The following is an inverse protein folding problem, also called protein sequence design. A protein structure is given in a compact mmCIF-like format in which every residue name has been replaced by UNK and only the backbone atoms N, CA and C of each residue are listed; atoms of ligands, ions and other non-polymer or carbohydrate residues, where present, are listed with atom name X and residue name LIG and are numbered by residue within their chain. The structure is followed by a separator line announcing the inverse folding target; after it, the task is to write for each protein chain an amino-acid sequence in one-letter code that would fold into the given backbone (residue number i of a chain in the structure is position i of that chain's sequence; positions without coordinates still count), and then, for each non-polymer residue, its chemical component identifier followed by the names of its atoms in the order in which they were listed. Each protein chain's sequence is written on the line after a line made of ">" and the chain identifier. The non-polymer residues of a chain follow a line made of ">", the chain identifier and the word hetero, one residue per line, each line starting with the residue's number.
data_IF_669813201189
#
_entry.id   IF_669813201189
#
_cell.length_a   1.000
_cell.length_b   1.000
_cell.length_c   1.000
_cell.angle_alpha   90.00
_cell.angle_beta   90.00
_cell.angle_gamma   90.00
#
_symmetry.space_group_name_H-M   'P 1'
#
loop_
_entity.id
_entity.type
_entity.pdbx_description
1 polymer ?
#
# COMPACT_ATOMS: atom_id res chain seq x y z
N UNK A 1 13.24 10.65 6.07
CA UNK A 1 12.04 9.56 7.24
C UNK A 1 11.83 8.17 5.40
N UNK A 2 11.80 7.15 5.91
CA UNK A 2 11.71 6.37 5.19
C UNK A 2 9.96 6.26 4.81
N UNK A 3 9.76 5.78 3.72
CA UNK A 3 8.27 5.39 3.49
C UNK A 3 8.47 3.89 2.27
N UNK A 4 7.67 3.18 2.72
CA UNK A 4 6.60 1.93 1.77
C UNK A 4 5.98 2.61 1.36
N UNK A 5 5.94 1.78 0.03
CA UNK A 5 4.98 1.63 -1.05
C UNK A 5 4.80 0.28 -1.19
N UNK A 6 3.50 -0.67 -0.86
CA UNK A 6 3.23 -1.99 -0.93
C UNK A 6 2.38 -1.74 -2.41
N UNK A 7 2.65 -2.46 -3.41
CA UNK A 7 1.92 -2.52 -4.49
C UNK A 7 1.17 -4.35 -4.47
N UNK A 8 -0.42 -3.93 -4.65
CA UNK A 8 -0.92 -5.17 -4.43
C UNK A 8 -1.86 -5.07 -3.28
N UNK A 9 -3.09 -4.92 -3.18
CA UNK A 9 -4.00 -4.80 -2.19
C UNK A 9 -4.97 -5.81 -2.11
N UNK A 10 -4.39 -6.90 -2.13
CA UNK A 10 -4.69 -8.31 -1.60
C UNK A 10 -4.59 -9.13 -0.35
N UNK A 11 -4.86 -10.31 0.24
CA UNK A 11 -4.60 -10.87 1.18
C UNK A 11 -3.57 -10.89 1.65
N UNK A 12 -2.19 -11.14 0.96
CA UNK A 12 -0.54 -11.15 0.57
C UNK A 12 -0.71 -9.43 1.25
N UNK A 13 -0.90 -8.49 0.92
CA UNK A 13 -0.65 -7.67 0.88
C UNK A 13 -1.31 -6.66 2.37
N UNK A 14 -2.12 -7.10 2.85
CA UNK A 14 -2.53 -7.22 3.87
C UNK A 14 -1.44 -7.66 4.99
N UNK A 15 -0.88 -9.22 5.10
CA UNK A 15 0.22 -9.80 5.92
C UNK A 15 1.50 -8.80 5.78
N UNK A 16 2.12 -8.48 4.95
CA UNK A 16 3.03 -7.18 4.54
C UNK A 16 2.71 -5.85 5.31
N UNK A 17 1.48 -5.34 5.40
CA UNK A 17 1.04 -4.03 5.99
C UNK A 17 1.31 -4.32 7.51
N UNK A 18 0.50 -5.33 7.87
CA UNK A 18 0.68 -5.54 9.69
C UNK A 18 2.35 -5.93 10.16
N UNK A 19 3.18 -7.09 9.11
CA UNK A 19 4.38 -6.78 8.65
C UNK A 19 5.00 -5.38 8.77
N UNK A 20 4.91 -4.78 8.63
CA UNK A 20 5.79 -3.20 8.36
C UNK A 20 4.85 -2.24 9.57
N UNK A 21 3.94 -2.48 10.02
CA UNK A 21 3.51 -1.92 11.35
C UNK A 21 4.02 -2.82 12.75
N UNK A 22 4.24 -4.12 12.53
CA UNK A 22 5.26 -4.90 13.32
C UNK A 22 6.73 -4.50 13.57
N UNK A 23 7.74 -3.99 12.58
CA UNK A 23 8.46 -3.59 12.41
C UNK A 23 8.75 -2.20 12.33
N UNK A 24 7.95 -1.55 12.83
CA UNK A 24 7.47 0.40 13.10
C UNK A 24 8.07 1.20 12.16
N UNK A 25 7.45 0.40 10.82
CA UNK A 25 6.92 1.78 9.82
C UNK A 25 6.08 2.35 10.35
N UNK A 26 6.47 3.91 10.47
CA UNK A 26 5.20 5.19 10.58
C UNK A 26 4.30 5.28 9.26
N UNK A 27 4.81 4.73 8.20
CA UNK A 27 4.63 5.90 6.74
C UNK A 27 4.43 4.83 5.79
N UNK A 28 3.47 4.11 5.09
CA UNK A 28 3.25 3.31 3.79
C UNK A 28 1.75 3.35 3.57
N UNK A 29 1.87 2.87 1.95
CA UNK A 29 0.62 2.96 1.59
C UNK A 29 0.73 1.83 0.52
N UNK A 30 -0.37 1.59 0.19
CA UNK A 30 -1.11 0.48 -1.02
C UNK A 30 -1.22 1.29 -2.11
N UNK A 31 -0.74 0.66 -3.51
CA UNK A 31 -1.04 0.74 -4.76
C UNK A 31 -1.99 -0.64 -5.24
N UNK A 32 -2.65 -0.22 -6.24
CA UNK A 32 -3.32 -1.37 -6.80
C UNK A 32 -4.18 -0.62 -7.91
N UNK A 33 -3.94 -2.18 -9.19
CA UNK A 33 -4.52 -1.60 -10.44
C UNK A 33 -6.16 -1.79 -10.29
N UNK A 34 -6.82 -2.21 -8.89
CA UNK A 34 -8.34 -2.04 -8.96
C UNK A 34 -8.66 -0.52 -8.52
N UNK A 35 -7.61 0.66 -8.34
CA UNK A 35 -8.11 1.42 -7.79
C UNK A 35 -8.45 2.38 -8.95
N UNK A 36 -9.59 3.53 -8.58
CA UNK A 36 -10.22 3.62 -7.81
C UNK A 36 -11.44 3.25 -7.10
N UNK A 37 -11.70 2.19 -7.64
CA UNK A 37 -12.43 1.03 -7.29
C UNK A 37 -12.10 0.40 -6.08
N UNK A 38 -10.71 0.23 -6.01
CA UNK A 38 -10.19 -0.19 -4.25
C UNK A 38 -9.80 0.84 -3.73
N UNK A 39 -10.10 1.23 -2.86
CA UNK A 39 -9.62 2.47 -2.15
C UNK A 39 -8.98 2.16 -0.83
N UNK A 40 -9.23 0.93 -0.30
CA UNK A 40 -8.90 0.65 0.97
C UNK A 40 -8.27 -0.89 1.04
N UNK A 41 -7.81 -1.39 1.82
CA UNK A 41 -6.98 -2.95 1.89
C UNK A 41 -7.17 -2.90 3.48
N UNK A 42 -8.26 -3.23 4.00
CA UNK A 42 -8.83 -2.94 5.57
C UNK A 42 -8.52 -1.64 5.75
N UNK A 43 -7.58 -1.45 6.80
CA UNK A 43 -7.45 0.12 7.53
C UNK A 43 -6.78 0.69 6.60
N UNK A 44 -5.78 -0.20 6.20
CA UNK A 44 -4.70 0.81 5.10
C UNK A 44 -5.32 1.46 3.88
N UNK A 45 -5.10 2.74 3.37
CA UNK A 45 -5.42 3.46 2.31
C UNK A 45 -4.67 2.85 0.96
N UNK A 46 -5.39 2.74 -0.13
CA UNK A 46 -4.68 2.55 -1.14
C UNK A 46 -4.72 4.19 -2.42
N UNK A 47 -3.91 4.10 -2.32
CA UNK A 47 -3.34 5.76 -2.79
C UNK A 47 -3.14 6.23 -4.48
N UNK A 48 -3.63 5.13 -5.14
CA UNK A 48 -3.86 4.67 -6.19
C UNK A 48 -2.85 3.05 -6.92
N UNK A 49 -2.59 3.06 -8.60
CA UNK A 49 -2.62 2.13 -9.28
C UNK A 49 -0.89 2.01 -9.70
N UNK A 50 -0.85 0.98 -10.38
CA UNK A 50 0.98 0.89 -10.36
C UNK A 50 1.84 1.73 -11.17
N UNK A 51 0.93 2.84 -12.28
CA UNK A 51 1.14 4.02 -12.95
C UNK A 51 1.74 5.06 -11.58
N UNK A 52 0.76 5.49 -10.87
CA UNK A 52 1.19 6.34 -10.15
C UNK A 52 2.07 6.20 -8.72
N UNK A 53 2.45 4.79 -8.34
CA UNK A 53 3.59 4.42 -8.08
C UNK A 53 4.88 4.59 -8.88
N UNK A 54 4.89 4.26 -10.33
CA UNK A 54 6.20 4.82 -10.97
C UNK A 54 6.49 6.58 -11.03
N UNK A 55 5.20 7.23 -11.30
CA UNK A 55 5.25 8.43 -10.99
C UNK A 55 6.23 8.84 -9.92
N UNK A 56 5.60 8.18 -9.21
CA UNK A 56 6.48 8.79 -7.86
C UNK A 56 7.98 8.49 -7.23
N UNK A 57 8.81 7.49 -8.38
CA UNK A 57 10.04 6.65 -8.21
C UNK A 57 10.88 8.11 -8.97
#
# INVERSE_FOLDING_TARGET
>A
MKRLAILGASGHGKVVADIAECCGWSEFFFFDDAWPKLQRNGRWSVQGNSQHLTEQL
#
